data_IF_586625386510
#
_entry.id   IF_586625386510
#
_cell.length_a   1.000
_cell.length_b   1.000
_cell.length_c   1.000
_cell.angle_alpha   90.00
_cell.angle_beta   90.00
_cell.angle_gamma   90.00
#
_symmetry.space_group_name_H-M   'P 1'
#
loop_
_entity.id
_entity.type
_entity.pdbx_description
1 polymer ?
#
# COMPACT_ATOMS: atom_id res chain seq x y z
N UNK A 1 3.38 9.51 12.83
CA UNK A 1 2.08 10.12 12.46
C UNK A 1 1.16 9.16 12.54
N UNK A 2 0.29 9.41 12.25
CA UNK A 2 -1.33 8.76 12.53
C UNK A 2 -1.68 8.26 11.00
N UNK A 3 -2.78 7.09 10.87
CA UNK A 3 -3.30 7.19 9.92
C UNK A 3 -4.51 7.90 9.55
N UNK A 4 -5.12 8.24 8.09
CA UNK A 4 -5.85 8.94 7.88
C UNK A 4 -6.62 7.61 7.16
N UNK A 5 -8.05 7.22 7.32
CA UNK A 5 -8.66 6.13 7.51
C UNK A 5 -9.53 6.82 6.03
N UNK A 6 -9.72 5.92 5.31
CA UNK A 6 -10.49 6.74 3.93
C UNK A 6 -12.39 6.38 4.49
N UNK A 7 -12.88 7.63 4.29
CA UNK A 7 -14.20 7.42 4.57
C UNK A 7 -15.55 7.06 3.47
N UNK A 8 -14.93 6.85 2.37
CA UNK A 8 -15.36 7.08 0.95
C UNK A 8 -15.98 4.76 1.19
N UNK A 9 -16.57 4.61 -0.34
CA UNK A 9 -16.85 3.32 -0.70
C UNK A 9 -15.25 2.38 0.19
N UNK A 10 -15.79 0.99 -0.26
CA UNK A 10 -14.32 -0.09 0.20
C UNK A 10 -14.41 -0.88 -1.10
N UNK A 11 -14.08 -1.46 -1.66
CA UNK A 11 -13.60 -2.85 -2.10
C UNK A 11 -13.70 -3.71 -1.18
N UNK A 12 -14.50 -5.23 -1.36
CA UNK A 12 -14.35 -6.26 -0.15
C UNK A 12 -13.19 -6.69 -0.65
N UNK A 13 -11.95 -6.47 -0.30
CA UNK A 13 -10.80 -6.93 0.21
C UNK A 13 -9.92 -5.70 0.69
N UNK A 14 -11.23 -4.87 1.35
CA UNK A 14 -10.44 -3.98 2.45
C UNK A 14 -9.78 -2.46 1.93
N UNK A 15 -9.75 -2.36 0.50
CA UNK A 15 -9.11 -0.98 0.00
C UNK A 15 -10.09 -0.27 -0.04
N UNK A 16 -10.11 1.06 0.49
CA UNK A 16 -10.67 2.19 0.15
C UNK A 16 -11.12 2.54 -1.93
N UNK A 17 -11.91 2.59 -2.14
CA UNK A 17 -12.14 2.95 -3.69
C UNK A 17 -12.60 4.26 -4.11
N UNK A 18 -12.14 5.26 -4.76
CA UNK A 18 -12.85 6.72 -5.76
C UNK A 18 -13.48 6.25 -6.28
N UNK A 19 -14.49 7.48 -7.24
CA UNK A 19 -14.86 6.95 -9.17
C UNK A 19 -14.45 8.44 -9.47
N UNK A 20 -13.72 8.35 -10.64
CA UNK A 20 -12.88 9.47 -11.08
C UNK A 20 -13.17 9.08 -12.61
N UNK A 21 -13.69 9.82 -13.02
CA UNK A 21 -13.97 10.32 -15.11
C UNK A 21 -14.88 8.66 -14.97
N UNK A 22 -15.72 8.18 -14.59
CA UNK A 22 -16.23 6.98 -14.56
C UNK A 22 -15.68 5.90 -13.79
N UNK A 23 -14.87 5.70 -13.73
CA UNK A 23 -13.58 4.27 -13.78
C UNK A 23 -13.54 4.21 -12.12
N UNK A 24 -13.56 3.19 -11.38
CA UNK A 24 -13.10 3.16 -10.02
C UNK A 24 -11.32 3.40 -9.92
N UNK A 25 -10.78 3.85 -9.01
CA UNK A 25 -9.78 3.79 -8.77
C UNK A 25 -9.47 3.92 -7.68
N UNK A 26 -7.94 2.95 -6.98
CA UNK A 26 -7.83 2.78 -5.58
C UNK A 26 -7.56 4.65 -4.52
N UNK A 27 -7.99 4.16 -3.55
CA UNK A 27 -8.27 5.80 -3.26
C UNK A 27 -6.86 5.66 -2.66
N UNK A 28 -5.51 4.75 -2.05
CA UNK A 28 -4.63 5.02 -1.86
C UNK A 28 -3.79 5.68 -3.07
N UNK A 29 -3.72 4.91 -4.04
CA UNK A 29 -3.46 5.39 -4.87
C UNK A 29 -3.46 6.81 -5.94
N UNK A 30 -4.82 7.13 -5.65
CA UNK A 30 -5.06 8.26 -5.66
C UNK A 30 -4.77 9.18 -5.14
N UNK A 31 -4.32 9.14 -3.42
CA UNK A 31 -4.09 10.20 -2.78
C UNK A 31 -2.76 10.30 -3.36
N UNK A 32 -1.79 9.00 -3.36
CA UNK A 32 -0.10 9.26 -3.34
C UNK A 32 0.10 10.05 -5.17
N UNK A 33 -0.92 9.89 -6.02
CA UNK A 33 -0.66 10.56 -7.23
C UNK A 33 -1.08 12.41 -7.16
N UNK A 34 -1.85 12.77 -5.83
CA UNK A 34 -1.93 13.76 -5.59
C UNK A 34 -0.92 14.70 -4.70
N UNK A 35 -0.18 14.03 -4.05
CA UNK A 35 0.79 14.12 -3.00
C UNK A 35 1.90 14.31 -3.20
N UNK A 36 2.19 13.05 -4.10
CA UNK A 36 3.50 12.48 -4.26
C UNK A 36 4.39 12.86 -5.97
N UNK A 37 3.18 12.59 -6.51
CA UNK A 37 3.12 12.53 -8.18
C UNK A 37 2.85 11.47 -9.00
N UNK A 38 3.09 10.86 -10.23
CA UNK A 38 2.79 10.23 -10.56
C UNK A 38 3.31 8.69 -10.52
N UNK A 39 2.49 7.56 -10.56
CA UNK A 39 2.66 6.19 -10.34
C UNK A 39 3.52 5.86 -11.21
N UNK A 40 4.75 4.97 -10.96
CA UNK A 40 5.51 4.70 -12.73
C UNK A 40 5.39 3.52 -13.14
N UNK A 41 5.17 3.63 -14.17
CA UNK A 41 4.40 2.07 -14.78
C UNK A 41 5.69 0.58 -14.14
N UNK A 42 4.68 -0.25 -13.65
CA UNK A 42 5.23 -1.29 -13.35
C UNK A 42 5.33 -1.49 -12.13
N UNK A 43 4.85 -0.16 -11.09
CA UNK A 43 4.58 0.44 -9.77
C UNK A 43 3.79 0.10 -8.97
N UNK A 44 3.89 -0.29 -7.55
CA UNK A 44 2.44 0.11 -7.03
C UNK A 44 2.24 0.49 -5.55
N UNK A 45 1.68 0.89 -5.51
CA UNK A 45 1.26 2.19 -4.54
C UNK A 45 1.06 1.28 -2.77
N UNK A 46 2.50 1.21 -1.92
CA UNK A 46 2.17 0.10 -1.15
C UNK A 46 2.33 0.99 0.42
N UNK A 47 1.73 0.33 1.61
CA UNK A 47 1.25 0.81 2.56
C UNK A 47 2.69 0.46 3.87
N UNK A 48 3.30 2.08 4.62
CA UNK A 48 4.17 1.78 5.73
C UNK A 48 3.35 0.72 6.59
N UNK A 49 2.04 1.32 6.84
CA UNK A 49 1.50 1.18 8.12
C UNK A 49 0.87 -0.42 7.97
N UNK A 50 0.79 -0.98 6.73
CA UNK A 50 -0.27 -2.02 6.44
C UNK A 50 -1.78 -1.84 6.75
N UNK A 51 -2.57 -0.77 7.04
CA UNK A 51 -3.74 -0.40 6.97
C UNK A 51 -4.33 0.01 5.71
N UNK A 52 -4.68 -0.79 4.91
CA UNK A 52 -5.63 -0.67 3.75
C UNK A 52 -6.36 0.19 3.49
N UNK A 53 -7.16 0.59 4.55
CA UNK A 53 -7.80 2.15 4.39
C UNK A 53 -7.17 3.11 4.61
N UNK A 54 -5.94 3.25 5.01
CA UNK A 54 -5.32 4.16 5.20
C UNK A 54 -4.68 5.18 3.48
N UNK A 55 -5.02 6.66 3.54
CA UNK A 55 -4.69 7.59 2.31
C UNK A 55 -3.78 8.41 2.95
N UNK A 56 -2.94 8.28 3.93
CA UNK A 56 -2.37 9.74 4.20
C UNK A 56 -0.84 9.14 3.68
N UNK A 57 -0.40 10.14 2.03
CA UNK A 57 0.48 10.18 1.82
C UNK A 57 2.02 9.74 2.59
N UNK A 58 1.90 10.25 3.70
CA UNK A 58 3.49 10.31 4.92
C UNK A 58 3.43 8.59 4.95
N UNK A 59 2.59 8.02 4.77
CA UNK A 59 1.83 6.28 5.39
C UNK A 59 2.23 5.35 3.31
N UNK A 60 2.64 5.99 2.50
CA UNK A 60 2.62 5.28 1.05
C UNK A 60 3.71 5.59 0.66
N UNK A 61 3.78 4.82 -0.49
CA UNK A 61 5.62 4.44 -1.24
C UNK A 61 5.41 3.74 -2.17
N UNK A 62 6.33 3.94 -3.25
CA UNK A 62 6.19 2.55 -4.57
C UNK A 62 7.28 1.91 -4.23
N UNK A 63 6.41 0.75 -4.70
CA UNK A 63 7.30 -0.41 -4.98
C UNK A 63 7.25 -1.25 -6.24
N UNK A 64 7.93 -2.23 -6.24
CA UNK A 64 7.64 -3.13 -7.11
C UNK A 64 6.72 -4.28 -6.78
N UNK A 65 5.94 -4.87 -7.64
CA UNK A 65 4.81 -5.92 -7.54
C UNK A 65 5.61 -6.84 -6.36
N UNK A 66 6.50 -7.40 -7.34
CA UNK A 66 7.93 -8.25 -6.26
C UNK A 66 8.25 -7.90 -4.69
N UNK A 67 8.10 -6.59 -4.77
CA UNK A 67 8.98 -6.10 -3.61
C UNK A 67 7.65 -5.81 -2.63
N UNK A 68 6.51 -6.09 -2.59
CA UNK A 68 5.60 -5.51 -2.23
C UNK A 68 4.41 -6.94 -2.13
N UNK A 69 5.21 -7.97 -2.35
CA UNK A 69 4.87 -9.76 -2.30
C UNK A 69 5.98 -9.51 -1.09
N UNK A 70 6.81 -9.53 -1.35
CA UNK A 70 8.39 -10.27 -0.57
C UNK A 70 7.64 -10.19 0.63
N UNK A 71 7.26 -8.44 1.47
CA UNK A 71 7.37 -7.61 2.19
C UNK A 71 6.04 -8.53 2.65
N UNK A 72 4.60 -8.96 2.02
CA UNK A 72 3.51 -9.75 2.15
C UNK A 72 4.03 -11.21 2.89
N UNK A 73 4.84 -11.61 2.36
CA UNK A 73 5.77 -12.43 2.68
C UNK A 73 6.26 -12.58 3.98
N UNK A 74 7.04 -11.54 4.31
CA UNK A 74 8.26 -11.60 5.10
C UNK A 74 7.47 -10.96 6.49
N UNK A 75 6.06 -10.64 6.54
CA UNK A 75 5.08 -10.31 7.57
C UNK A 75 4.20 -11.31 7.72
N UNK A 76 4.28 -12.45 6.86
CA UNK A 76 3.46 -13.39 7.08
C UNK A 76 2.03 -13.21 7.00
N UNK A 77 1.90 -12.18 6.01
CA UNK A 77 0.15 -12.13 5.14
C UNK A 77 -0.05 -12.50 4.19
N UNK A 78 0.83 -13.30 3.47
CA UNK A 78 1.23 -14.57 2.03
C UNK A 78 -0.35 -15.30 2.68
N UNK A 79 -1.10 -14.84 1.61
CA UNK A 79 -2.28 -16.59 1.47
C UNK A 79 -1.52 -17.85 1.16
N UNK A 80 -1.51 -18.86 1.86
CA UNK A 80 -1.19 -20.16 1.37
C UNK A 80 0.08 -20.71 1.49
N UNK A 81 0.33 -21.88 2.27
CA UNK A 81 1.85 -22.21 2.46
C UNK A 81 2.40 -22.03 4.08
N UNK A 82 2.52 -22.85 4.40
CA UNK A 82 4.00 -22.90 5.88
C UNK A 82 4.13 -21.60 6.47
N UNK A 83 4.10 -21.50 7.58
CA UNK A 83 4.60 -20.09 8.24
C UNK A 83 5.90 -20.54 8.69
N UNK A 84 6.93 -20.21 8.06
CA UNK A 84 8.30 -19.91 8.52
C UNK A 84 8.59 -18.39 9.16
N UNK A 85 9.33 -18.61 10.22
CA UNK A 85 9.47 -16.92 11.03
C UNK A 85 10.43 -16.69 10.68
N UNK A 86 10.33 -15.27 10.18
CA UNK A 86 11.06 -14.58 9.63
C UNK A 86 11.68 -13.62 11.42
N UNK A 87 12.88 -13.03 11.21
CA UNK A 87 13.65 -12.28 12.34
C UNK A 87 14.05 -11.34 12.15
N UNK A 88 14.31 -10.26 13.37
CA UNK A 88 13.85 -8.67 12.52
C UNK A 88 15.24 -7.77 11.88
N UNK A 89 16.13 -8.64 11.24
CA UNK A 89 16.80 -8.21 10.21
C UNK A 89 16.33 -8.37 8.87
N UNK A 90 15.20 -8.81 8.54
CA UNK A 90 15.25 -9.02 6.72
C UNK A 90 13.80 -7.55 6.77
N UNK A 91 13.75 -6.85 7.24
CA UNK A 91 13.06 -5.55 6.61
C UNK A 91 13.94 -4.07 6.52
N UNK A 92 13.64 -4.22 5.13
CA UNK A 92 14.44 -2.65 4.61
C UNK A 92 13.36 -1.36 4.79
N UNK A 93 13.73 -0.35 5.68
CA UNK A 93 13.08 0.47 5.62
C UNK A 93 13.61 1.72 5.06
N UNK A 94 12.82 2.59 3.71
CA UNK A 94 12.91 3.30 2.73
C UNK A 94 11.51 4.05 2.72
N UNK A 95 11.09 5.38 3.65
CA UNK A 95 9.66 5.79 3.28
C UNK A 95 10.02 6.78 1.74
N UNK A 96 8.82 6.93 1.86
CA UNK A 96 8.70 8.15 0.41
C UNK A 96 9.70 9.29 0.66
N UNK A 97 10.03 9.21 0.00
CA UNK A 97 11.33 10.50 -0.50
C UNK A 97 10.84 12.10 -0.92
N UNK A 98 10.45 12.68 -0.33
CA UNK A 98 10.21 13.99 -1.24
C UNK A 98 11.03 14.55 -1.89
#
# INVERSE_FOLDING_TARGET
>A
MACWPWMGAGKGNGYGNVRLNGKNVSAHRRAYELFCGPVLDGMDVCHLCDNRWCVNPDHLFLGTRSENMADCAAKGRATGFYRKRLIPKDVATDSCVK
#
